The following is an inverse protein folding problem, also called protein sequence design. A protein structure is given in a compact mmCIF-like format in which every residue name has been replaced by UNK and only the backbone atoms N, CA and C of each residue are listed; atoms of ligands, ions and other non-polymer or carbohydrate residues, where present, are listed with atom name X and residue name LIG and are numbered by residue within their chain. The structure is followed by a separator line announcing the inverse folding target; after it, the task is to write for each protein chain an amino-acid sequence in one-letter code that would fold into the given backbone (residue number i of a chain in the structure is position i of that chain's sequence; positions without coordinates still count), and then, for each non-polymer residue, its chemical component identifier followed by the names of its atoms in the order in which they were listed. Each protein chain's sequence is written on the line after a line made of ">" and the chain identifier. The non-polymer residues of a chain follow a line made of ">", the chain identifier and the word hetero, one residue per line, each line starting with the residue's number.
data_IF_238017001495
#
_entry.id   IF_238017001495
#
_cell.length_a   1.000
_cell.length_b   1.000
_cell.length_c   1.000
_cell.angle_alpha   90.00
_cell.angle_beta   90.00
_cell.angle_gamma   90.00
#
_symmetry.space_group_name_H-M   'P 1'
#
loop_
_entity.id
_entity.type
_entity.pdbx_description
1 polymer ?
#
# COMPACT_ATOMS: atom_id res chain seq x y z
N UNK A 1 9.59 -52.83 -45.52
CA UNK A 1 9.26 -51.92 -44.73
C UNK A 1 10.10 -51.98 -43.37
N UNK A 2 9.92 -52.39 -42.42
CA UNK A 2 10.60 -52.56 -40.86
C UNK A 2 12.18 -52.99 -41.71
N UNK A 3 12.38 -54.17 -42.38
CA UNK A 3 13.81 -54.74 -42.71
C UNK A 3 14.21 -53.64 -43.68
N UNK A 4 13.81 -53.10 -44.40
CA UNK A 4 14.29 -52.10 -45.49
C UNK A 4 15.12 -50.76 -44.88
N UNK A 5 14.46 -50.52 -43.89
CA UNK A 5 15.05 -49.34 -42.52
C UNK A 5 15.86 -50.02 -42.00
N UNK A 6 16.14 -51.44 -41.59
CA UNK A 6 17.34 -51.44 -41.25
C UNK A 6 18.59 -51.62 -41.92
N UNK A 7 18.77 -52.02 -43.32
CA UNK A 7 19.80 -51.64 -44.14
C UNK A 7 20.20 -50.68 -44.36
N UNK A 8 19.25 -49.42 -44.25
CA UNK A 8 19.67 -47.94 -44.43
C UNK A 8 20.15 -47.82 -43.03
N UNK A 9 20.10 -48.02 -42.10
CA UNK A 9 20.48 -47.49 -40.86
C UNK A 9 21.85 -47.84 -41.18
N UNK A 10 22.62 -48.50 -41.51
CA UNK A 10 24.40 -49.09 -41.33
C UNK A 10 25.17 -48.65 -42.07
N UNK A 11 24.08 -47.31 -43.04
CA UNK A 11 25.07 -46.46 -44.23
C UNK A 11 25.14 -45.00 -43.85
N UNK A 12 26.64 -44.48 -43.96
CA UNK A 12 27.43 -43.65 -43.45
C UNK A 12 26.49 -42.23 -43.43
N UNK A 13 25.74 -42.20 -44.46
CA UNK A 13 24.91 -40.66 -44.96
C UNK A 13 23.83 -40.74 -43.93
N UNK A 14 23.09 -42.07 -43.63
CA UNK A 14 22.08 -42.38 -43.04
C UNK A 14 21.89 -41.44 -41.20
N UNK A 15 23.38 -42.05 -40.53
CA UNK A 15 23.79 -41.82 -39.64
C UNK A 15 24.21 -40.29 -39.27
N UNK A 16 24.93 -39.28 -40.21
CA UNK A 16 25.01 -38.31 -40.66
C UNK A 16 23.51 -37.35 -40.26
N UNK A 17 22.89 -37.77 -41.30
CA UNK A 17 21.33 -37.39 -41.29
C UNK A 17 20.36 -37.04 -40.20
N UNK A 18 20.50 -38.29 -39.18
CA UNK A 18 20.09 -38.54 -37.85
C UNK A 18 20.66 -37.60 -36.91
N UNK A 19 22.24 -37.82 -37.16
CA UNK A 19 23.03 -36.63 -36.04
C UNK A 19 22.69 -35.46 -36.10
N UNK A 20 22.36 -34.55 -37.51
CA UNK A 20 21.99 -33.30 -37.90
C UNK A 20 20.33 -33.12 -37.46
N UNK A 21 19.67 -34.39 -37.21
CA UNK A 21 17.93 -34.35 -37.22
C UNK A 21 17.93 -33.66 -35.30
N UNK A 22 18.99 -35.06 -35.17
CA UNK A 22 19.32 -34.88 -33.13
C UNK A 22 19.92 -33.96 -32.78
N UNK A 23 20.58 -33.35 -33.02
CA UNK A 23 21.18 -32.25 -32.86
C UNK A 23 20.42 -30.60 -33.14
N UNK A 24 19.46 -30.55 -34.73
CA UNK A 24 18.37 -29.97 -34.44
C UNK A 24 17.61 -29.82 -33.55
N UNK A 25 17.14 -31.30 -33.16
CA UNK A 25 16.32 -31.11 -32.00
C UNK A 25 16.78 -30.50 -30.76
N UNK A 26 17.95 -31.10 -30.28
CA UNK A 26 18.73 -30.83 -29.43
C UNK A 26 18.89 -29.53 -29.20
N UNK A 27 19.14 -28.38 -30.25
CA UNK A 27 19.27 -27.11 -30.27
C UNK A 27 17.88 -26.46 -30.67
N UNK A 28 16.79 -26.67 -30.68
CA UNK A 28 15.21 -25.85 -30.92
C UNK A 28 14.77 -26.43 -29.76
N UNK A 29 14.53 -27.39 -28.90
CA UNK A 29 14.22 -27.61 -28.07
C UNK A 29 15.03 -27.75 -26.83
N UNK A 30 16.26 -27.77 -26.74
CA UNK A 30 17.28 -27.49 -25.48
C UNK A 30 17.27 -28.79 -24.65
N UNK A 31 18.19 -29.41 -24.17
CA UNK A 31 18.11 -30.68 -22.78
C UNK A 31 17.43 -30.53 -21.84
N UNK A 32 16.97 -29.20 -21.71
CA UNK A 32 16.34 -28.94 -20.28
C UNK A 32 15.02 -29.71 -20.01
N UNK A 33 14.27 -30.69 -20.89
CA UNK A 33 13.08 -31.08 -20.90
C UNK A 33 13.15 -32.40 -20.28
N UNK A 34 14.02 -32.89 -19.87
CA UNK A 34 14.45 -34.12 -19.66
C UNK A 34 14.66 -34.36 -17.58
N UNK A 35 15.22 -33.31 -17.04
CA UNK A 35 15.31 -33.24 -15.78
C UNK A 35 13.92 -32.84 -15.22
N UNK A 36 13.42 -33.66 -14.66
CA UNK A 36 12.07 -33.37 -13.54
C UNK A 36 12.13 -31.78 -13.01
N UNK A 37 11.39 -30.80 -12.97
CA UNK A 37 11.02 -29.78 -12.50
C UNK A 37 11.61 -29.63 -11.19
N UNK A 38 12.88 -28.60 -11.21
CA UNK A 38 12.89 -28.70 -9.85
C UNK A 38 12.63 -27.55 -9.30
N UNK A 39 11.85 -27.44 -8.25
CA UNK A 39 10.56 -26.63 -7.86
C UNK A 39 11.70 -25.68 -7.04
N UNK A 40 11.66 -24.63 -8.01
CA UNK A 40 12.42 -23.57 -7.24
C UNK A 40 11.41 -22.67 -6.59
N UNK A 41 11.83 -22.02 -5.70
CA UNK A 41 10.94 -21.88 -4.48
C UNK A 41 11.53 -20.39 -4.29
N UNK A 42 10.73 -19.61 -4.24
CA UNK A 42 11.20 -18.02 -4.23
C UNK A 42 10.83 -17.48 -2.73
N UNK A 43 10.25 -18.00 -1.79
CA UNK A 43 9.35 -17.78 -0.58
C UNK A 43 9.24 -18.67 -0.11
N UNK A 44 8.89 -18.50 1.60
CA UNK A 44 7.75 -19.83 2.35
C UNK A 44 7.23 -18.70 3.37
N UNK A 45 5.78 -18.78 3.23
CA UNK A 45 5.13 -18.77 4.37
C UNK A 45 4.51 -19.72 5.01
N UNK A 46 4.55 -19.19 6.22
CA UNK A 46 4.22 -20.51 7.24
C UNK A 46 4.52 -21.89 6.89
N UNK A 47 3.92 -23.02 6.39
CA UNK A 47 4.61 -24.13 5.69
C UNK A 47 4.32 -24.35 4.62
N UNK A 48 3.55 -23.26 3.58
CA UNK A 48 3.40 -23.45 2.35
C UNK A 48 4.70 -22.38 1.19
N UNK A 49 5.16 -23.23 0.39
CA UNK A 49 6.21 -22.78 -0.64
C UNK A 49 5.47 -21.85 -1.44
N UNK A 50 6.00 -20.54 -1.81
CA UNK A 50 5.50 -19.98 -3.17
C UNK A 50 7.10 -20.10 -4.31
N UNK A 51 6.06 -20.81 -5.31
CA UNK A 51 6.81 -21.60 -6.35
C UNK A 51 7.31 -19.96 -7.76
N UNK A 52 8.67 -20.48 -8.15
CA UNK A 52 8.65 -19.57 -8.90
C UNK A 52 7.93 -19.47 -10.31
N UNK A 53 7.52 -20.34 -10.78
CA UNK A 53 6.42 -20.80 -11.48
C UNK A 53 5.21 -20.01 -11.17
N UNK A 54 4.71 -20.47 -9.95
CA UNK A 54 3.52 -19.17 -9.59
C UNK A 54 3.48 -17.96 -9.57
N UNK A 55 4.78 -17.40 -9.19
CA UNK A 55 5.04 -15.97 -9.14
C UNK A 55 5.21 -15.21 -10.49
N UNK A 56 5.62 -16.17 -11.30
CA UNK A 56 5.94 -15.92 -13.06
C UNK A 56 4.69 -16.06 -13.65
N UNK A 57 3.95 -16.51 -13.09
CA UNK A 57 2.34 -16.74 -13.95
C UNK A 57 1.22 -15.41 -13.60
N UNK A 58 1.61 -15.31 -12.01
CA UNK A 58 0.92 -14.11 -11.31
C UNK A 58 0.98 -13.14 -12.14
N UNK A 59 2.84 -12.74 -11.86
CA UNK A 59 3.09 -11.45 -12.62
C UNK A 59 2.55 -11.35 -14.20
N UNK A 60 2.68 -12.28 -15.06
CA UNK A 60 2.54 -12.12 -16.45
C UNK A 60 0.97 -11.85 -16.54
N UNK A 61 0.01 -12.59 -15.87
CA UNK A 61 -1.27 -12.49 -15.47
C UNK A 61 -1.75 -10.75 -15.19
N UNK A 62 -1.12 -10.20 -14.22
CA UNK A 62 -0.87 -8.43 -13.95
C UNK A 62 -0.53 -8.11 -14.77
N UNK A 63 1.05 -8.27 -15.43
CA UNK A 63 0.97 -7.38 -16.27
C UNK A 63 0.28 -7.13 -18.02
N UNK A 64 -0.19 -8.25 -18.17
CA UNK A 64 -1.13 -8.51 -19.33
C UNK A 64 -2.23 -7.69 -19.13
N UNK A 65 -3.22 -7.62 -17.99
CA UNK A 65 -4.20 -6.49 -17.62
C UNK A 65 -3.54 -5.36 -17.29
N UNK A 66 -2.37 -4.82 -17.12
CA UNK A 66 -1.87 -3.53 -16.88
C UNK A 66 -1.24 -3.00 -18.22
N UNK A 67 -1.15 -3.67 -18.89
CA UNK A 67 -1.02 -3.87 -20.95
C UNK A 67 -1.93 -3.26 -21.19
N UNK A 68 -3.15 -4.26 -20.86
CA UNK A 68 -4.77 -3.66 -21.92
C UNK A 68 -5.38 -2.04 -21.00
N UNK A 69 -4.90 -1.97 -20.22
CA UNK A 69 -4.77 -0.76 -19.62
C UNK A 69 -4.15 0.76 -19.48
N UNK A 70 -2.68 0.54 -20.10
CA UNK A 70 -2.04 1.29 -20.07
C UNK A 70 -0.57 1.37 -21.60
N UNK A 71 -1.58 0.26 -22.40
CA UNK A 71 -0.40 0.22 -23.70
C UNK A 71 0.93 0.38 -23.57
N UNK A 72 1.41 1.00 -24.05
CA UNK A 72 2.76 1.03 -24.91
C UNK A 72 3.72 1.21 -23.23
N UNK A 73 2.96 2.52 -22.82
CA UNK A 73 3.75 2.94 -21.11
C UNK A 73 3.53 1.92 -20.10
N UNK A 74 3.27 0.94 -19.93
CA UNK A 74 2.84 -0.34 -19.37
C UNK A 74 3.99 -0.58 -18.56
N UNK A 75 5.16 -0.76 -18.86
CA UNK A 75 6.44 -1.60 -18.20
C UNK A 75 7.20 -0.22 -17.64
N UNK A 76 7.13 0.81 -17.84
CA UNK A 76 7.84 1.73 -17.56
C UNK A 76 7.15 2.03 -16.02
N UNK A 77 5.55 2.32 -16.25
CA UNK A 77 4.80 2.36 -14.71
C UNK A 77 4.68 1.00 -13.96
N UNK A 78 4.76 0.11 -14.20
CA UNK A 78 4.86 -1.03 -14.05
C UNK A 78 6.04 -1.06 -13.08
N UNK A 79 7.27 -0.66 -13.49
CA UNK A 79 8.49 -0.49 -12.85
C UNK A 79 8.51 0.61 -11.38
N UNK A 80 7.86 1.96 -12.03
CA UNK A 80 7.68 2.89 -11.29
C UNK A 80 6.96 2.84 -9.60
N UNK A 81 5.75 2.05 -10.23
CA UNK A 81 5.12 1.25 -9.34
C UNK A 81 5.70 -0.31 -8.20
N UNK A 82 6.71 -0.43 -8.60
CA UNK A 82 7.55 -1.44 -8.23
C UNK A 82 6.37 -2.57 -8.44
N UNK A 83 5.75 -2.80 -9.68
CA UNK A 83 4.76 -4.46 -9.67
C UNK A 83 5.09 -5.31 -9.71
N UNK A 84 6.42 -5.73 -9.43
CA UNK A 84 6.59 -7.39 -9.01
C UNK A 84 6.78 -7.10 -7.77
N UNK A 85 7.25 -6.13 -6.89
CA UNK A 85 6.94 -6.54 -5.60
C UNK A 85 5.45 -6.57 -5.11
N UNK A 86 4.65 -6.06 -5.55
CA UNK A 86 3.30 -5.94 -5.44
C UNK A 86 2.91 -7.20 -5.54
N UNK A 87 2.66 -8.16 -6.77
CA UNK A 87 2.82 -9.53 -7.32
C UNK A 87 2.94 -10.25 -6.20
N UNK A 88 4.45 -10.07 -5.80
CA UNK A 88 5.32 -10.96 -4.74
C UNK A 88 4.44 -11.37 -3.22
N UNK A 89 3.95 -9.50 -2.65
CA UNK A 89 3.14 -8.85 -1.64
C UNK A 89 1.56 -9.71 -1.84
N UNK A 90 1.38 -9.82 -2.84
CA UNK A 90 -0.39 -10.45 -2.65
C UNK A 90 -0.34 -11.88 -3.07
N UNK A 91 0.68 -12.37 -3.36
CA UNK A 91 0.76 -13.99 -3.37
C UNK A 91 1.19 -14.33 -1.47
N UNK A 92 1.88 -14.00 -1.17
CA UNK A 92 1.92 -13.82 0.28
C UNK A 92 0.51 -13.51 0.90
N UNK A 93 -0.31 -12.83 1.07
CA UNK A 93 -1.33 -12.29 1.34
C UNK A 93 -2.54 -13.52 1.14
N UNK A 94 -2.31 -13.59 -0.04
CA UNK A 94 -3.00 -14.84 -0.68
C UNK A 94 -2.69 -16.19 -0.20
N UNK A 95 -1.50 -16.67 0.40
CA UNK A 95 -1.09 -17.98 1.10
C UNK A 95 -1.34 -18.01 2.53
N UNK A 96 -1.39 -16.41 3.24
CA UNK A 96 -1.53 -16.32 4.51
C UNK A 96 -3.31 -16.40 4.51
N UNK A 97 -4.30 -15.84 3.67
CA UNK A 97 -5.15 -15.66 3.83
C UNK A 97 -6.21 -17.27 4.01
N UNK A 98 -5.73 -18.18 2.63
CA UNK A 98 -5.43 -19.66 2.19
C UNK A 98 -5.12 -20.60 3.47
N UNK A 99 -4.32 -20.03 4.40
CA UNK A 99 -3.84 -21.21 5.41
C UNK A 99 -4.61 -20.78 6.50
N UNK A 100 -5.20 -19.60 6.97
CA UNK A 100 -5.97 -18.98 7.65
C UNK A 100 -7.42 -19.64 7.41
N UNK A 101 -7.86 -19.40 6.22
CA UNK A 101 -9.18 -20.14 6.19
C UNK A 101 -9.29 -21.74 6.15
N UNK A 102 -7.92 -22.43 5.70
CA UNK A 102 -8.09 -23.74 6.02
C UNK A 102 -8.02 -24.60 7.79
N UNK A 103 -7.32 -23.40 8.23
CA UNK A 103 -7.61 -23.59 9.83
C UNK A 103 -8.94 -23.54 10.42
N UNK A 104 -9.74 -22.36 9.74
CA UNK A 104 -10.89 -22.31 9.93
C UNK A 104 -12.07 -23.01 9.92
N UNK A 105 -11.55 -24.21 9.01
CA UNK A 105 -12.16 -25.14 7.86
C UNK A 105 -13.36 -25.12 6.88
N UNK A 106 -12.79 -23.72 6.75
CA UNK A 106 -14.08 -22.69 5.56
C UNK A 106 -13.53 -23.71 4.12
N UNK A 107 -14.72 -23.74 3.40
CA UNK A 107 -15.49 -24.88 2.32
C UNK A 107 -15.79 -23.95 1.48
N UNK A 108 -15.57 -23.88 -0.13
CA UNK A 108 -16.33 -23.58 -0.92
C UNK A 108 -16.77 -24.72 -1.36
N UNK A 109 -18.38 -24.90 -0.87
CA UNK A 109 -19.36 -26.38 -1.76
C UNK A 109 -19.14 -26.09 -3.38
N UNK A 110 -19.74 -27.07 -3.35
CA UNK A 110 -19.82 -27.66 -5.15
C UNK A 110 -21.41 -26.66 -5.41
N UNK A 111 -22.46 -26.40 -4.27
CA UNK A 111 -23.43 -25.30 -4.95
C UNK A 111 -22.95 -23.97 -4.99
N UNK A 112 -22.68 -23.68 -4.32
CA UNK A 112 -21.85 -21.84 -4.28
C UNK A 112 -20.39 -21.95 -5.30
N UNK A 113 -20.03 -23.24 -5.73
CA UNK A 113 -19.36 -22.65 -7.23
C UNK A 113 -20.11 -22.74 -8.46
N UNK A 114 -21.02 -23.74 -8.54
CA UNK A 114 -21.99 -23.79 -9.77
C UNK A 114 -22.89 -22.71 -9.84
N UNK A 115 -23.33 -21.64 -8.32
CA UNK A 115 -23.88 -20.80 -8.42
C UNK A 115 -22.80 -19.54 -8.88
N UNK A 116 -21.67 -19.55 -8.74
CA UNK A 116 -20.73 -18.61 -8.88
C UNK A 116 -20.94 -18.62 -10.52
N UNK A 117 -20.40 -20.46 -11.20
CA UNK A 117 -20.16 -20.13 -12.24
C UNK A 117 -21.26 -19.83 -13.33
N UNK A 118 -22.55 -19.88 -12.82
CA UNK A 118 -24.16 -19.71 -13.60
C UNK A 118 -24.37 -18.08 -13.49
N UNK A 119 -23.79 -17.48 -12.76
CA UNK A 119 -23.84 -15.91 -12.72
C UNK A 119 -23.09 -15.17 -13.81
N UNK A 120 -21.63 -16.24 -14.22
CA UNK A 120 -21.16 -15.19 -14.99
C UNK A 120 -21.56 -15.09 -16.41
N UNK A 121 -21.86 -14.08 -17.17
CA UNK A 121 -22.40 -13.57 -18.24
C UNK A 121 -22.03 -13.91 -19.10
N UNK A 122 -20.63 -14.75 -19.28
CA UNK A 122 -20.29 -14.75 -20.61
C UNK A 122 -20.42 -16.45 -20.56
N UNK A 123 -20.79 -17.38 -19.62
CA UNK A 123 -21.05 -18.60 -19.83
C UNK A 123 -22.43 -18.69 -19.97
N UNK A 124 -23.40 -17.27 -20.06
CA UNK A 124 -24.85 -17.15 -20.22
C UNK A 124 -25.25 -17.13 -21.86
N UNK A 125 -26.46 -17.92 -22.41
CA UNK A 125 -26.64 -17.64 -23.63
C UNK A 125 -28.34 -17.17 -23.01
N UNK A 126 -29.09 -16.27 -23.71
CA UNK A 126 -30.28 -15.29 -23.55
C UNK A 126 -30.13 -15.69 -21.88
N UNK A 127 -28.97 -14.73 -21.28
CA UNK A 127 -29.22 -14.13 -19.61
C UNK A 127 -29.26 -15.53 -18.61
N UNK A 128 -29.17 -17.42 -19.34
CA UNK A 128 -29.60 -18.55 -18.63
C UNK A 128 -28.08 -19.23 -18.68
N UNK A 129 -27.71 -19.43 -17.68
CA UNK A 129 -26.38 -20.18 -17.85
C UNK A 129 -26.71 -21.62 -19.08
N UNK A 130 -25.58 -21.92 -20.35
CA UNK A 130 -25.64 -22.89 -20.94
C UNK A 130 -24.18 -23.40 -21.15
N UNK A 131 -24.35 -24.72 -20.80
CA UNK A 131 -23.31 -25.62 -20.47
C UNK A 131 -22.26 -26.07 -21.59
N UNK A 132 -23.15 -25.72 -23.18
CA UNK A 132 -21.85 -26.08 -24.37
C UNK A 132 -21.47 -24.63 -24.73
N UNK A 133 -21.65 -23.53 -24.05
CA UNK A 133 -20.98 -21.96 -24.14
C UNK A 133 -20.13 -22.46 -23.22
N UNK A 134 -20.38 -22.97 -22.07
CA UNK A 134 -19.29 -23.01 -21.19
C UNK A 134 -18.22 -23.71 -21.54
N UNK A 135 -18.37 -25.19 -21.95
CA UNK A 135 -17.54 -26.05 -22.71
C UNK A 135 -16.51 -25.13 -23.80
N UNK A 136 -17.14 -24.47 -24.82
CA UNK A 136 -16.87 -23.83 -25.73
C UNK A 136 -15.93 -22.36 -25.27
N UNK A 137 -16.27 -22.05 -24.20
CA UNK A 137 -15.43 -21.05 -24.15
C UNK A 137 -14.25 -21.77 -22.98
N UNK A 138 -13.91 -22.43 -22.90
CA UNK A 138 -13.24 -22.78 -21.75
C UNK A 138 -11.83 -23.58 -22.98
N UNK A 139 -12.61 -24.34 -23.90
CA UNK A 139 -11.76 -25.10 -24.98
C UNK A 139 -11.19 -24.68 -25.94
N UNK A 140 -11.42 -23.12 -26.54
CA UNK A 140 -10.98 -22.12 -27.14
C UNK A 140 -10.01 -21.31 -26.29
N UNK A 141 -9.83 -21.42 -24.92
CA UNK A 141 -8.79 -20.80 -23.73
C UNK A 141 -7.57 -21.87 -23.29
N UNK A 142 -8.07 -23.01 -24.24
CA UNK A 142 -7.27 -24.37 -23.62
C UNK A 142 -7.00 -24.52 -22.32
N UNK A 143 -7.90 -23.72 -21.47
CA UNK A 143 -8.43 -23.95 -20.11
C UNK A 143 -8.96 -25.54 -19.83
N UNK A 144 -8.41 -25.81 -18.97
CA UNK A 144 -8.83 -27.53 -18.37
C UNK A 144 -9.66 -27.43 -17.56
N UNK A 145 -11.35 -27.94 -17.63
CA UNK A 145 -12.09 -27.28 -16.48
C UNK A 145 -11.96 -27.91 -15.16
N UNK A 146 -11.29 -28.64 -14.79
CA UNK A 146 -10.92 -29.37 -13.52
C UNK A 146 -9.70 -28.08 -12.76
N UNK A 147 -9.06 -27.63 -13.41
CA UNK A 147 -8.06 -26.64 -13.40
C UNK A 147 -8.93 -25.21 -12.90
N UNK A 148 -10.03 -24.71 -13.87
CA UNK A 148 -10.47 -23.50 -13.76
C UNK A 148 -11.58 -24.21 -12.78
N UNK A 149 -12.33 -24.94 -12.26
CA UNK A 149 -13.19 -24.57 -11.08
C UNK A 149 -12.08 -25.04 -9.88
N UNK A 150 -11.22 -25.25 -9.83
CA UNK A 150 -10.05 -25.22 -8.85
C UNK A 150 -9.99 -23.64 -8.51
N UNK A 151 -9.54 -23.12 -9.41
CA UNK A 151 -9.13 -21.77 -9.08
C UNK A 151 -10.28 -20.88 -8.66
N UNK A 152 -11.25 -21.38 -9.30
CA UNK A 152 -12.80 -20.84 -8.84
C UNK A 152 -12.78 -20.86 -7.13
N UNK A 153 -12.27 -22.07 -6.76
CA UNK A 153 -13.08 -22.91 -5.72
C UNK A 153 -11.99 -21.67 -4.64
N UNK A 154 -10.68 -21.89 -4.74
CA UNK A 154 -9.75 -20.98 -4.43
C UNK A 154 -10.41 -19.24 -3.74
N UNK A 155 -10.66 -18.39 -5.60
CA UNK A 155 -11.01 -17.19 -5.07
C UNK A 155 -12.10 -17.61 -4.24
N UNK A 156 -13.48 -18.52 -4.24
CA UNK A 156 -14.36 -18.07 -3.62
C UNK A 156 -13.79 -18.14 -1.74
N UNK A 157 -12.75 -18.96 -1.74
CA UNK A 157 -12.10 -19.58 -0.26
C UNK A 157 -11.61 -18.02 0.22
N UNK A 158 -10.80 -17.30 -0.63
CA UNK A 158 -10.24 -15.83 -0.50
C UNK A 158 -11.58 -15.03 -0.01
N UNK A 159 -12.61 -14.61 -0.81
CA UNK A 159 -13.80 -13.72 -0.86
C UNK A 159 -14.36 -14.12 0.66
N UNK A 160 -14.83 -15.43 0.70
CA UNK A 160 -15.17 -15.83 2.23
C UNK A 160 -14.79 -15.07 2.85
N UNK A 161 -13.52 -15.42 3.10
CA UNK A 161 -12.47 -15.04 4.28
C UNK A 161 -11.79 -13.77 4.30
N UNK A 162 -12.10 -12.86 3.23
CA UNK A 162 -11.80 -11.42 3.70
C UNK A 162 -13.34 -10.75 4.03
N UNK A 163 -14.26 -11.65 3.37
CA UNK A 163 -15.70 -10.89 3.90
C UNK A 163 -16.09 -11.24 5.21
N UNK A 164 -15.47 -12.81 5.90
CA UNK A 164 -15.02 -12.90 7.45
C UNK A 164 -14.55 -11.47 8.44
N UNK A 165 -13.41 -11.03 7.58
CA UNK A 165 -12.56 -10.12 8.17
C UNK A 165 -13.93 -8.96 8.57
N UNK A 166 -14.31 -8.87 8.03
CA UNK A 166 -15.49 -7.58 7.33
C UNK A 166 -16.50 -7.34 8.67
N UNK A 167 -17.21 -8.76 8.68
CA UNK A 167 -18.36 -9.25 9.08
C UNK A 167 -18.12 -8.67 11.15
N UNK A 168 -17.26 -8.41 11.88
CA UNK A 168 -17.28 -8.37 13.06
C UNK A 168 -16.81 -6.77 13.25
N UNK A 169 -16.90 -5.76 12.08
CA UNK A 169 -16.33 -4.79 12.35
C UNK A 169 -18.11 -3.62 12.26
N UNK A 170 -18.70 -3.44 13.55
CA UNK A 170 -19.24 -2.61 13.79
C UNK A 170 -18.78 -1.33 14.25
N UNK A 171 -18.65 -0.57 13.33
CA UNK A 171 -18.32 1.14 13.53
C UNK A 171 -19.73 1.84 14.13
N UNK A 172 -20.15 2.25 15.22
CA UNK A 172 -20.90 3.19 15.84
C UNK A 172 -20.94 4.69 15.42
N UNK A 173 -22.19 4.89 15.17
CA UNK A 173 -21.74 6.73 15.18
C UNK A 173 -21.23 7.51 16.30
N UNK A 174 -21.25 7.14 17.66
CA UNK A 174 -20.39 7.50 18.53
C UNK A 174 -19.15 7.26 18.39
N UNK A 175 -18.12 6.07 17.79
CA UNK A 175 -16.51 5.88 17.23
C UNK A 175 -16.73 7.14 16.33
N UNK A 176 -17.42 7.30 15.00
CA UNK A 176 -16.71 8.25 14.40
C UNK A 176 -17.02 9.76 14.65
N UNK A 177 -17.99 10.01 15.55
CA UNK A 177 -18.13 11.51 17.02
C UNK A 177 -16.96 11.69 17.18
N UNK A 178 -16.67 10.61 18.38
CA UNK A 178 -15.16 10.43 18.60
C UNK A 178 -13.92 10.65 18.00
N UNK A 179 -13.72 10.06 17.08
CA UNK A 179 -12.38 10.72 15.93
C UNK A 179 -12.79 11.73 15.42
N UNK A 180 -14.02 12.27 14.86
CA UNK A 180 -13.98 13.59 14.33
C UNK A 180 -13.55 14.19 15.36
N UNK A 181 -13.82 14.16 16.46
CA UNK A 181 -13.78 15.42 17.52
C UNK A 181 -11.87 15.50 17.87
N UNK A 182 -11.30 13.94 17.88
CA UNK A 182 -10.22 13.71 18.36
C UNK A 182 -9.42 15.15 17.09
N UNK A 183 -9.77 14.89 15.83
CA UNK A 183 -9.12 15.42 14.79
C UNK A 183 -9.34 16.80 14.10
N UNK A 184 -10.61 17.16 14.81
CA UNK A 184 -11.21 18.48 14.22
C UNK A 184 -11.77 19.53 15.56
N UNK A 185 -11.60 18.63 17.21
CA UNK A 185 -12.03 19.98 18.11
C UNK A 185 -10.82 20.96 18.62
N UNK A 186 -11.17 21.83 18.30
CA UNK A 186 -10.31 23.14 19.03
C UNK A 186 -10.72 23.34 20.29
N UNK A 187 -9.98 23.59 21.63
CA UNK A 187 -10.27 23.89 22.75
C UNK A 187 -9.66 25.25 22.77
N UNK A 188 -10.32 26.45 23.11
CA UNK A 188 -10.15 27.28 24.11
C UNK A 188 -10.54 27.42 24.68
N UNK A 189 -9.66 27.44 26.41
CA UNK A 189 -10.02 27.56 27.62
C UNK A 189 -9.77 28.78 28.07
N UNK A 190 -10.73 29.82 28.37
CA UNK A 190 -10.47 31.05 29.62
C UNK A 190 -10.83 30.70 30.72
N UNK A 191 -9.48 30.67 31.69
CA UNK A 191 -9.38 30.23 32.99
C UNK A 191 -8.75 31.90 33.79
N UNK A 192 -9.24 32.12 35.10
CA UNK A 192 -9.03 33.37 36.11
C UNK A 192 -7.87 32.16 36.94
N UNK A 193 -6.79 32.06 36.97
CA UNK A 193 -6.34 31.60 38.20
C UNK A 193 -6.44 32.74 39.12
N UNK A 194 -7.11 31.98 40.54
CA UNK A 194 -6.60 32.14 41.72
C UNK A 194 -5.89 31.49 42.56
N UNK A 195 -4.64 32.01 43.15
CA UNK A 195 -3.71 31.83 44.47
C UNK A 195 -4.14 32.03 45.53
N UNK A 196 -4.86 30.63 46.18
CA UNK A 196 -5.03 30.85 47.29
C UNK A 196 -4.34 31.38 48.61
N UNK A 197 -2.64 31.20 47.89
CA UNK A 197 -1.60 30.81 48.85
C UNK A 197 -1.83 32.81 49.42
N UNK A 198 -1.94 33.65 48.53
CA UNK A 198 -1.52 34.89 48.86
C UNK A 198 -2.72 35.48 49.88
N UNK A 199 -3.45 34.61 50.48
CA UNK A 199 -4.33 35.17 51.07
C UNK A 199 -4.36 34.45 52.97
N UNK A 200 -3.88 33.58 52.59
CA UNK A 200 -3.21 33.09 53.52
C UNK A 200 -3.21 33.30 55.46
N UNK A 201 -2.02 34.11 54.74
CA UNK A 201 -1.32 35.28 56.09
C UNK A 201 -2.12 36.32 56.39
N UNK A 202 -2.97 36.39 55.42
CA UNK A 202 -4.17 37.51 55.32
C UNK A 202 -5.33 36.99 56.54
N UNK A 203 -5.34 35.83 55.99
CA UNK A 203 -6.48 35.43 56.93
C UNK A 203 -6.09 34.87 58.69
N UNK A 204 -7.37 34.90 59.50
CA UNK A 204 -7.68 34.38 60.80
C UNK A 204 -8.30 33.75 60.80
N UNK A 205 -8.02 32.22 61.01
CA UNK A 205 -8.97 30.88 61.04
C UNK A 205 -9.13 30.36 61.90
N UNK A 206 -10.79 30.16 62.77
CA UNK A 206 -10.14 29.32 64.33
C UNK A 206 -11.16 27.78 64.00
N UNK A 207 -10.65 26.73 65.13
CA UNK A 207 -10.61 25.28 64.53
C UNK A 207 -12.06 25.36 64.67
N UNK A 208 -13.04 26.30 65.48
CA UNK A 208 -14.89 26.29 65.49
C UNK A 208 -15.42 26.37 64.15
N UNK A 209 -14.80 27.49 63.83
CA UNK A 209 -15.37 27.38 62.05
C UNK A 209 -14.89 26.71 60.84
N UNK A 210 -13.44 26.28 61.27
CA UNK A 210 -13.30 25.19 60.39
C UNK A 210 -13.81 23.84 60.28
N UNK A 211 -14.35 23.47 61.73
CA UNK A 211 -15.05 22.24 62.27
C UNK A 211 -16.76 22.45 61.50
N UNK A 212 -17.30 23.33 61.91
CA UNK A 212 -18.41 24.17 61.35
C UNK A 212 -18.66 23.97 59.76
N UNK A 213 -17.32 24.27 59.28
CA UNK A 213 -17.41 24.32 57.71
C UNK A 213 -17.26 22.82 56.83
N UNK A 214 -16.04 22.09 57.52
CA UNK A 214 -16.43 20.38 57.54
C UNK A 214 -17.56 19.81 57.63
N UNK A 215 -18.30 20.17 58.62
CA UNK A 215 -19.62 19.06 59.03
C UNK A 215 -21.17 20.12 57.68
N UNK A 216 -21.01 21.50 57.51
CA UNK A 216 -21.83 21.90 56.67
C UNK A 216 -21.15 21.65 54.96
N UNK A 217 -20.05 21.05 54.81
CA UNK A 217 -19.56 20.75 53.02
C UNK A 217 -18.97 19.69 53.25
N UNK A 218 -19.61 18.26 53.16
CA UNK A 218 -19.30 17.12 53.75
C UNK A 218 -18.61 16.86 52.09
N UNK A 219 -19.30 16.91 51.14
CA UNK A 219 -18.98 16.97 49.61
C UNK A 219 -17.49 17.36 48.87
N UNK A 220 -17.56 18.42 49.18
CA UNK A 220 -16.26 19.04 49.15
C UNK A 220 -14.69 18.26 49.71
N UNK A 221 -15.09 17.49 50.76
CA UNK A 221 -14.34 16.79 51.40
C UNK A 221 -14.07 15.46 51.16
N UNK A 222 -14.76 14.85 50.30
CA UNK A 222 -14.99 13.80 49.32
C UNK A 222 -13.36 13.31 48.95
N UNK A 223 -13.16 12.01 49.19
CA UNK A 223 -11.98 11.61 48.04
C UNK A 223 -12.86 11.39 46.45
N UNK A 224 -11.73 12.09 45.27
CA UNK A 224 -12.51 11.68 44.30
C UNK A 224 -12.53 10.22 44.02
N UNK A 225 -13.72 9.93 43.11
CA UNK A 225 -13.59 7.84 42.81
C UNK A 225 -12.36 7.24 42.35
N UNK A 226 -11.71 6.84 43.18
CA UNK A 226 -10.29 6.18 42.62
C UNK A 226 -10.52 4.86 42.04
N UNK A 227 -10.20 4.21 41.23
CA UNK A 227 -10.56 3.26 40.41
C UNK A 227 -9.00 2.52 40.18
N UNK A 228 -9.01 1.26 41.09
CA UNK A 228 -7.72 0.44 40.96
C UNK A 228 -7.87 -0.24 39.61
N UNK A 229 -7.18 -0.04 38.68
CA UNK A 229 -7.07 -0.69 37.52
C UNK A 229 -5.82 -1.61 37.14
N UNK A 230 -5.78 -2.99 37.00
CA UNK A 230 -4.74 -3.72 36.40
C UNK A 230 -4.36 -3.39 35.13
N UNK A 231 -3.07 -3.07 34.40
CA UNK A 231 -3.03 -3.09 33.02
C UNK A 231 -1.45 -3.72 32.76
N UNK A 232 -1.77 -4.09 31.50
CA UNK A 232 -0.24 -4.66 30.92
C UNK A 232 -0.05 -3.65 29.75
N UNK A 233 1.38 -2.95 29.73
CA UNK A 233 1.66 -1.74 28.86
C UNK A 233 3.00 -2.80 27.97
N UNK A 234 2.35 -2.90 26.21
CA UNK A 234 2.87 -3.29 25.61
C UNK A 234 4.21 -2.12 24.94
N UNK A 235 5.27 -2.07 26.10
CA UNK A 235 6.12 -0.57 25.38
C UNK A 235 7.39 -1.65 24.89
N UNK A 236 7.70 -0.63 23.63
CA UNK A 236 8.30 -1.09 22.48
C UNK A 236 9.79 -0.71 23.17
N UNK A 237 10.08 -0.58 24.00
CA UNK A 237 11.22 -0.81 24.74
C UNK A 237 11.40 -1.66 25.52
N UNK A 238 10.82 -2.38 25.99
CA UNK A 238 10.90 -3.93 26.58
C UNK A 238 11.54 -4.63 25.50
N UNK A 239 11.17 -4.50 24.29
CA UNK A 239 11.38 -4.87 23.10
C UNK A 239 12.74 -4.69 22.57
N UNK A 240 13.19 -3.09 22.62
CA UNK A 240 14.72 -2.72 22.31
C UNK A 240 15.89 -3.80 22.93
N UNK A 241 15.63 -4.26 24.19
CA UNK A 241 17.05 -4.94 24.30
C UNK A 241 17.23 -6.68 24.08
N UNK A 242 15.61 -7.12 23.45
CA UNK A 242 15.76 -8.53 23.12
C UNK A 242 15.85 -8.92 21.70
N UNK A 243 15.26 -7.70 20.62
CA UNK A 243 15.35 -7.73 19.44
C UNK A 243 16.86 -7.48 19.18
N UNK A 244 17.44 -8.42 18.59
CA UNK A 244 18.70 -7.63 18.15
C UNK A 244 18.96 -8.23 16.38
N UNK A 245 19.08 -6.51 16.07
CA UNK A 245 19.20 -6.32 14.39
C UNK A 245 20.16 -6.67 14.06
N UNK A 246 20.29 -7.04 12.93
CA UNK A 246 21.70 -7.78 12.50
C UNK A 246 21.84 -6.20 12.07
N UNK A 247 23.37 -5.82 11.65
CA UNK A 247 24.29 -4.97 11.04
C UNK A 247 23.90 -4.53 9.92
N UNK A 248 23.64 -6.00 8.82
CA UNK A 248 23.78 -6.12 7.67
C UNK A 248 22.02 -5.59 6.78
N UNK A 249 21.15 -5.89 8.00
CA UNK A 249 19.46 -5.92 7.73
C UNK A 249 19.52 -4.16 8.51
N UNK A 250 20.23 -3.71 9.10
CA UNK A 250 20.30 -2.25 8.74
C UNK A 250 20.74 -1.72 7.90
N UNK A 251 21.70 -2.24 7.42
CA UNK A 251 22.43 -1.13 5.74
C UNK A 251 21.33 -1.64 4.57
N UNK A 252 20.88 -2.92 4.36
CA UNK A 252 20.01 -3.31 3.59
C UNK A 252 18.63 -2.39 3.36
N UNK A 253 18.16 -1.94 4.93
CA UNK A 253 16.99 -1.40 4.76
C UNK A 253 17.26 0.29 4.67
N UNK A 254 18.78 0.97 5.21
CA UNK A 254 18.62 2.24 4.74
C UNK A 254 18.73 2.31 3.18
N UNK A 255 19.83 1.36 2.58
CA UNK A 255 19.95 1.60 1.31
C UNK A 255 18.94 1.86 0.63
N UNK A 256 17.64 0.58 0.74
CA UNK A 256 16.45 0.57 0.03
C UNK A 256 15.32 1.75 0.49
N UNK A 257 15.62 2.52 1.68
CA UNK A 257 14.81 3.57 1.93
C UNK A 257 15.97 4.75 1.76
N UNK A 258 16.80 4.91 1.09
CA UNK A 258 17.73 6.17 1.10
C UNK A 258 16.80 7.54 1.09
N UNK A 259 16.17 7.33 0.31
CA UNK A 259 15.12 8.70 -0.05
C UNK A 259 14.28 9.57 1.01
N UNK A 260 13.98 8.48 2.01
CA UNK A 260 12.97 8.80 3.43
C UNK A 260 14.40 9.33 4.22
N UNK A 261 15.58 9.19 3.95
CA UNK A 261 16.65 9.73 5.25
C UNK A 261 17.54 10.79 4.41
N UNK A 262 17.30 11.45 3.15
CA UNK A 262 17.52 12.70 2.79
C UNK A 262 16.62 14.10 3.32
N UNK A 263 17.50 14.74 3.56
CA UNK A 263 16.77 16.33 3.48
C UNK A 263 17.28 16.63 2.09
N UNK A 264 15.30 17.18 1.60
CA UNK A 264 15.61 18.20 0.50
C UNK A 264 16.34 19.63 0.48
N UNK A 265 17.07 19.66 -0.43
CA UNK A 265 17.89 21.09 -0.95
C UNK A 265 16.50 21.72 -1.05
N UNK A 266 16.86 23.00 0.17
CA UNK A 266 16.07 24.17 0.64
C UNK A 266 17.04 25.68 -0.20
N UNK A 267 16.02 25.65 -0.54
CA UNK A 267 16.80 27.55 -1.68
C UNK A 267 16.34 28.34 -0.98
N UNK A 268 17.07 29.73 -0.61
CA UNK A 268 16.60 30.87 -0.07
C UNK A 268 16.44 32.02 -1.13
N UNK A 269 15.56 31.82 -1.54
CA UNK A 269 14.37 32.74 -2.36
C UNK A 269 13.85 33.80 -2.04
N UNK A 270 14.34 35.00 -2.98
CA UNK A 270 13.92 36.59 -2.56
C UNK A 270 13.36 36.82 -3.30
N UNK A 271 12.49 37.74 -3.95
CA UNK A 271 11.51 38.72 -5.05
C UNK A 271 10.90 39.89 -4.43
N UNK A 272 11.03 40.22 -5.53
CA UNK A 272 10.02 42.08 -5.69
C UNK A 272 8.79 41.68 -5.78
N UNK A 273 7.88 41.82 -5.32
CA UNK A 273 6.27 41.35 -5.66
C UNK A 273 5.48 43.01 -5.76
N UNK A 274 4.85 43.09 -7.46
CA UNK A 274 3.66 43.68 -7.31
C UNK A 274 2.63 43.38 -7.31
N UNK A 275 1.62 44.24 -6.42
CA UNK A 275 0.37 42.87 -6.12
C UNK A 275 -0.51 43.45 -7.77
N UNK A 276 -0.94 42.32 -8.07
CA UNK A 276 -2.24 42.67 -9.75
C UNK A 276 -3.14 42.07 -9.23
N UNK A 277 -4.38 42.94 -8.39
CA UNK A 277 -6.20 41.95 -8.56
C UNK A 277 -6.46 41.58 -9.69
N UNK A 278 -7.29 40.69 -9.53
CA UNK A 278 -7.77 39.99 -10.32
C UNK A 278 -8.54 40.32 -11.49
N UNK A 279 -9.16 41.60 -11.40
CA UNK A 279 -9.55 42.15 -12.55
C UNK A 279 -9.03 43.48 -12.82
N UNK A 280 -7.72 43.56 -12.93
CA UNK A 280 -7.13 44.26 -13.52
C UNK A 280 -6.83 44.51 -14.85
N UNK A 281 -6.93 45.72 -15.66
CA UNK A 281 -6.84 46.23 -16.84
C UNK A 281 -5.05 45.40 -17.28
N UNK A 282 -5.14 45.64 -18.79
CA UNK A 282 -4.32 45.29 -19.93
C UNK A 282 -3.22 46.64 -19.51
N UNK A 283 -3.55 47.33 -19.38
CA UNK A 283 -2.71 48.59 -19.38
C UNK A 283 -1.91 48.22 -17.55
N UNK A 284 -3.05 48.29 -16.28
CA UNK A 284 -2.23 47.88 -15.42
C UNK A 284 -1.26 47.23 -15.28
N UNK A 285 -1.72 45.98 -15.88
CA UNK A 285 -0.23 44.77 -16.10
C UNK A 285 0.67 45.23 -16.71
N UNK A 286 0.65 46.14 -17.90
CA UNK A 286 1.67 46.40 -18.97
C UNK A 286 2.76 47.79 -18.07
N UNK A 287 1.74 48.50 -17.27
CA UNK A 287 2.46 49.35 -16.15
C UNK A 287 3.67 48.33 -15.26
N UNK A 288 3.05 47.49 -14.76
CA UNK A 288 3.42 46.80 -13.53
C UNK A 288 4.68 45.90 -14.10
N UNK A 289 5.00 45.61 -15.29
CA UNK A 289 5.47 44.57 -16.11
C UNK A 289 6.62 45.66 -16.44
N UNK A 290 6.51 46.91 -16.70
CA UNK A 290 7.46 47.92 -17.06
C UNK A 290 8.01 48.27 -15.99
N UNK A 291 7.45 48.32 -14.76
CA UNK A 291 8.10 48.63 -13.33
C UNK A 291 9.11 47.59 -13.36
N UNK A 292 8.56 45.99 -13.40
CA UNK A 292 9.62 45.47 -12.76
C UNK A 292 10.69 45.50 -14.02
N UNK A 293 10.73 45.53 -15.05
CA UNK A 293 11.94 45.36 -15.83
C UNK A 293 13.06 46.37 -15.55
N UNK A 294 12.33 47.52 -15.09
CA UNK A 294 13.12 49.04 -14.75
C UNK A 294 13.69 48.57 -13.32
N UNK A 295 12.81 47.91 -12.52
CA UNK A 295 13.99 47.15 -11.51
C UNK A 295 14.89 46.49 -11.89
N UNK A 296 14.24 45.15 -12.69
CA UNK A 296 15.56 44.35 -13.07
C UNK A 296 16.92 44.98 -13.61
N UNK A 297 16.98 46.02 -14.64
CA UNK A 297 17.71 46.70 -15.15
C UNK A 297 18.83 47.34 -14.15
N UNK A 298 17.85 48.26 -12.95
CA UNK A 298 19.13 48.55 -12.00
C UNK A 298 19.49 47.51 -10.99
N UNK A 299 18.77 46.70 -10.52
CA UNK A 299 19.23 45.28 -9.66
C UNK A 299 20.52 44.63 -10.92
N UNK A 300 20.62 44.55 -12.28
CA UNK A 300 21.81 44.19 -13.18
C UNK A 300 22.39 45.23 -13.04
N UNK A 301 22.52 46.13 -12.88
CA UNK A 301 23.56 47.53 -13.41
C UNK A 301 24.02 47.91 -11.59
N UNK A 302 23.76 46.90 -10.79
CA UNK A 302 24.50 46.73 -9.27
C UNK A 302 23.43 47.51 -8.24
N UNK A 303 22.19 48.16 -8.49
CA UNK A 303 21.94 48.51 -6.88
C UNK A 303 21.32 47.73 -6.20
N UNK A 304 21.58 47.79 -5.03
CA UNK A 304 21.21 46.74 -4.10
C UNK A 304 19.34 45.98 -3.93
N UNK A 305 19.54 44.74 -4.01
CA UNK A 305 18.25 44.26 -4.59
C UNK A 305 17.66 44.42 -3.12
N UNK A 306 18.06 44.38 -1.80
CA UNK A 306 17.37 44.40 -0.89
C UNK A 306 16.53 46.10 -0.52
N UNK A 307 17.50 47.28 -0.69
CA UNK A 307 17.14 48.29 -0.91
C UNK A 307 15.47 48.76 -2.02
N UNK A 308 15.82 47.73 -2.60
CA UNK A 308 14.83 48.36 -3.91
C UNK A 308 13.40 47.24 -3.62
N UNK A 309 13.74 45.91 -2.97
CA UNK A 309 12.89 45.35 -2.19
C UNK A 309 11.86 46.24 -1.31
N UNK A 310 12.81 46.63 -0.34
CA UNK A 310 12.03 47.20 0.54
C UNK A 310 11.37 48.55 0.01
N UNK A 311 11.95 49.19 -0.74
CA UNK A 311 11.05 50.17 -1.37
C UNK A 311 9.83 49.99 -2.22
N UNK A 312 10.15 49.11 -3.12
CA UNK A 312 9.13 48.34 -4.19
C UNK A 312 8.19 47.53 -3.98
N UNK A 313 8.77 46.17 -3.39
CA UNK A 313 7.74 45.46 -3.11
C UNK A 313 6.39 45.38 -2.58
N UNK A 314 5.77 45.17 -2.90
CA UNK A 314 4.16 45.15 -2.26
C UNK A 314 4.20 43.90 -0.99
N UNK A 315 5.16 43.08 -0.63
CA UNK A 315 4.88 41.42 0.07
C UNK A 315 4.89 42.14 1.26
N UNK A 316 4.14 41.48 2.16
CA UNK A 316 4.18 41.75 3.53
C UNK A 316 5.48 41.55 4.19
N UNK A 317 6.16 40.78 3.79
CA UNK A 317 7.17 40.29 4.32
C UNK A 317 8.93 41.15 4.07
N UNK A 318 8.66 42.03 3.07
CA UNK A 318 9.40 42.92 2.28
C UNK A 318 11.10 43.90 3.33
#
# INVERSE_FOLDING_TARGET
>A
MIQELREYSNNLFFKLLMGVIAITFVLSFGVGGFFGDRKEVVAKVNDQEILLKEYREAYENRMRTFQEQFGENAEKFAEQLNLRQQVFNQLIDRHLLLTDAAELNLLATDLELQDFIRRQAYFQKNGQFDYDTYETVLSQNRIVRHEYEGSLRTDLLLSKKQQLLGTGLVISSREVEQAYRMDFENIEVEYVFFDPQIFIDKTTVNQVDLRKYHQEHPDEFQTLNQFKIEFYTLSTDYYKDIVNVREREVRRYYKKNTESYVTPPQIKARHILLKLPPDSSEETLTEKQQQLEKLLTQIRSGKSFEELAREHSEDGTA
#
